data_IF_764616076184
#
_entry.id   IF_764616076184
#
_cell.length_a   1.000
_cell.length_b   1.000
_cell.length_c   1.000
_cell.angle_alpha   90.00
_cell.angle_beta   90.00
_cell.angle_gamma   90.00
#
_symmetry.space_group_name_H-M   'P 1'
#
loop_
_entity.id
_entity.type
_entity.pdbx_description
1 polymer ?
#
# COMPACT_ATOMS: atom_id res chain seq x y z
N UNK A 1 -9.25 17.24 -7.54
CA UNK A 1 -9.92 15.40 -7.56
C UNK A 1 -8.81 15.03 -8.54
N UNK A 2 -7.72 14.63 -8.06
CA UNK A 2 -6.67 14.21 -8.68
C UNK A 2 -6.08 12.67 -7.80
N UNK A 3 -6.86 12.29 -6.85
CA UNK A 3 -5.70 11.69 -5.90
C UNK A 3 -6.49 10.10 -6.35
N UNK A 4 -7.79 9.83 -6.34
CA UNK A 4 -7.90 8.38 -6.32
C UNK A 4 -7.91 7.97 -7.69
N UNK A 5 -7.35 8.76 -8.47
CA UNK A 5 -6.72 8.09 -9.77
C UNK A 5 -4.98 8.40 -9.46
N UNK A 6 -4.41 8.83 -8.65
CA UNK A 6 -2.96 8.67 -9.02
C UNK A 6 -3.14 7.30 -8.29
N UNK A 7 -3.75 6.36 -6.91
CA UNK A 7 -3.42 5.46 -6.19
C UNK A 7 -3.92 4.21 -7.25
N UNK A 8 -4.90 4.46 -7.93
CA UNK A 8 -5.89 3.34 -9.10
C UNK A 8 -4.19 3.81 -9.88
N UNK A 9 -3.59 4.41 -10.83
CA UNK A 9 -2.30 4.76 -11.31
C UNK A 9 -1.33 4.22 -10.59
N UNK A 10 -0.83 3.98 -9.07
CA UNK A 10 0.30 3.29 -8.84
C UNK A 10 0.19 1.96 -8.14
N UNK A 11 -1.59 1.39 -8.49
CA UNK A 11 -1.62 0.08 -7.92
C UNK A 11 -1.36 -0.55 -9.74
N UNK A 12 -2.14 0.57 -10.51
CA UNK A 12 -1.37 -0.35 -11.69
C UNK A 12 -0.19 -0.32 -12.81
N UNK A 13 0.39 0.40 -12.15
CA UNK A 13 2.14 0.50 -12.01
C UNK A 13 2.74 -0.80 -11.17
N UNK A 14 2.05 -1.31 -10.18
CA UNK A 14 3.03 -1.96 -9.56
C UNK A 14 2.54 -3.40 -10.12
N UNK A 15 1.40 -3.61 -10.59
CA UNK A 15 0.54 -4.53 -11.11
C UNK A 15 1.20 -4.37 -12.58
N UNK A 16 2.02 -3.51 -13.57
CA UNK A 16 2.87 -3.90 -14.54
C UNK A 16 3.90 -4.38 -14.41
N UNK A 17 4.72 -4.09 -13.39
CA UNK A 17 5.53 -4.27 -12.46
C UNK A 17 6.26 -5.60 -12.71
N UNK A 18 5.09 -6.32 -11.54
CA UNK A 18 4.84 -7.54 -11.23
C UNK A 18 4.90 -8.49 -12.37
N UNK A 19 3.48 -7.79 -13.43
CA UNK A 19 3.65 -8.79 -14.37
C UNK A 19 4.69 -8.94 -15.49
N UNK A 20 5.83 -7.73 -15.72
CA UNK A 20 6.83 -7.84 -16.14
C UNK A 20 7.92 -9.16 -15.82
N UNK A 21 7.50 -8.88 -14.17
CA UNK A 21 9.08 -9.95 -13.81
C UNK A 21 8.46 -11.31 -13.70
N UNK A 22 7.27 -11.53 -13.65
CA UNK A 22 6.73 -12.91 -13.97
C UNK A 22 6.77 -13.56 -15.22
N UNK A 23 6.71 -12.46 -16.43
CA UNK A 23 7.03 -13.05 -17.48
C UNK A 23 8.70 -12.95 -17.39
N UNK A 24 9.38 -12.49 -17.28
CA UNK A 24 11.37 -13.00 -16.68
C UNK A 24 11.20 -13.95 -16.05
N UNK A 25 10.62 -14.63 -14.65
CA UNK A 25 10.47 -15.82 -14.09
C UNK A 25 9.97 -17.19 -15.56
N UNK A 26 9.07 -16.66 -15.94
CA UNK A 26 8.61 -17.69 -16.86
C UNK A 26 9.86 -18.15 -18.01
N UNK A 27 9.82 -16.91 -18.65
CA UNK A 27 11.79 -16.56 -19.13
C UNK A 27 12.25 -18.05 -18.87
N UNK A 28 13.01 -17.78 -17.96
CA UNK A 28 14.03 -18.21 -17.09
C UNK A 28 13.60 -19.79 -16.81
N UNK A 29 12.75 -20.03 -16.94
CA UNK A 29 12.32 -21.38 -16.33
C UNK A 29 12.51 -22.26 -17.94
N UNK A 30 12.24 -21.50 -18.80
CA UNK A 30 12.47 -22.47 -20.03
C UNK A 30 13.76 -22.73 -20.48
N UNK A 31 14.47 -21.45 -20.22
CA UNK A 31 15.63 -21.42 -20.82
C UNK A 31 16.57 -22.40 -19.74
N UNK A 32 16.51 -22.53 -18.50
CA UNK A 32 16.97 -23.44 -17.63
C UNK A 32 16.62 -24.52 -18.47
N UNK A 33 15.23 -25.23 -18.34
CA UNK A 33 14.85 -26.30 -18.57
C UNK A 33 15.78 -27.18 -20.39
N UNK A 34 16.09 -26.19 -20.98
CA UNK A 34 16.52 -26.02 -22.38
C UNK A 34 17.87 -27.02 -22.18
N UNK A 35 18.80 -25.71 -20.70
CA UNK A 35 19.91 -26.39 -20.47
C UNK A 35 20.03 -27.44 -19.59
N UNK A 36 19.11 -27.69 -18.77
CA UNK A 36 19.05 -28.96 -18.53
C UNK A 36 18.74 -30.51 -19.47
N UNK A 37 18.39 -30.34 -20.42
CA UNK A 37 18.05 -30.80 -21.07
C UNK A 37 19.34 -31.19 -22.03
N UNK A 38 20.46 -29.75 -22.37
CA UNK A 38 21.23 -30.10 -22.74
C UNK A 38 22.74 -30.72 -21.63
N UNK A 39 22.15 -30.74 -20.66
CA UNK A 39 23.51 -31.61 -19.60
C UNK A 39 22.66 -32.85 -19.71
N UNK A 40 21.35 -33.95 -19.95
CA UNK A 40 21.25 -34.87 -19.77
C UNK A 40 21.74 -35.11 -21.10
N UNK A 41 21.92 -34.45 -22.38
CA UNK A 41 22.38 -35.41 -23.75
C UNK A 41 23.84 -35.56 -24.00
N UNK A 42 24.43 -34.16 -23.57
CA UNK A 42 25.73 -33.88 -23.37
C UNK A 42 26.82 -34.66 -21.91
N UNK A 43 26.20 -34.73 -20.98
CA UNK A 43 26.71 -34.69 -19.75
C UNK A 43 26.77 -33.53 -18.90
N UNK A 44 27.48 -34.16 -17.31
CA UNK A 44 27.87 -32.77 -17.00
C UNK A 44 29.15 -31.48 -17.82
N UNK A 45 29.16 -30.29 -17.92
CA UNK A 45 29.81 -29.19 -18.70
C UNK A 45 30.28 -28.32 -17.64
N UNK A 46 31.36 -27.99 -17.42
CA UNK A 46 31.55 -26.44 -16.65
C UNK A 46 31.45 -25.36 -18.02
N UNK A 47 30.49 -25.61 -19.26
CA UNK A 47 30.65 -24.65 -19.94
C UNK A 47 28.71 -24.52 -19.86
N UNK A 48 28.21 -25.71 -19.47
CA UNK A 48 26.84 -26.05 -19.03
C UNK A 48 26.90 -24.48 -18.13
N UNK A 49 27.43 -25.36 -17.12
CA UNK A 49 27.64 -24.76 -15.75
C UNK A 49 27.48 -22.97 -15.34
N UNK A 50 28.65 -22.72 -16.36
CA UNK A 50 28.14 -20.78 -16.74
C UNK A 50 27.62 -20.89 -17.31
N UNK A 51 27.09 -21.28 -18.18
CA UNK A 51 25.57 -21.11 -19.23
C UNK A 51 24.58 -20.56 -17.96
N UNK A 52 24.54 -21.65 -17.13
CA UNK A 52 23.03 -21.53 -15.74
C UNK A 52 23.19 -20.42 -15.17
N UNK A 53 24.55 -20.06 -14.83
CA UNK A 53 24.76 -19.02 -13.92
C UNK A 53 24.49 -18.22 -14.67
N UNK A 54 24.95 -17.70 -15.96
CA UNK A 54 24.74 -16.36 -16.31
C UNK A 54 23.79 -16.13 -16.67
N UNK A 55 22.79 -17.04 -17.21
CA UNK A 55 21.55 -16.43 -17.11
C UNK A 55 20.34 -16.64 -16.36
N UNK A 56 20.89 -16.88 -15.12
CA UNK A 56 20.45 -16.78 -13.66
C UNK A 56 20.36 -15.65 -13.27
N UNK A 57 21.84 -15.10 -13.36
CA UNK A 57 22.71 -13.99 -13.37
C UNK A 57 21.43 -12.52 -14.23
N UNK A 58 21.59 -13.10 -15.21
CA UNK A 58 20.67 -11.54 -16.28
C UNK A 58 19.28 -11.80 -15.91
N UNK A 59 18.50 -12.93 -15.34
CA UNK A 59 16.93 -12.68 -14.89
C UNK A 59 16.84 -11.85 -13.83
N UNK A 60 17.56 -12.34 -12.80
CA UNK A 60 17.43 -11.81 -11.57
C UNK A 60 17.45 -10.59 -11.81
N UNK A 61 18.68 -9.55 -12.36
CA UNK A 61 19.38 -8.08 -12.74
C UNK A 61 17.57 -7.15 -13.05
N UNK A 62 16.89 -8.04 -14.38
CA UNK A 62 15.56 -7.80 -14.71
C UNK A 62 14.69 -7.63 -13.96
N UNK A 63 14.61 -8.55 -13.21
CA UNK A 63 13.56 -8.50 -11.86
C UNK A 63 14.11 -7.53 -10.42
N UNK A 64 14.91 -7.62 -10.75
CA UNK A 64 15.28 -6.15 -9.36
C UNK A 64 15.08 -4.59 -10.10
N UNK A 65 15.71 -4.93 -11.44
CA UNK A 65 14.92 -3.23 -12.27
C UNK A 65 13.01 -3.28 -11.49
N UNK A 66 12.71 -4.36 -11.69
CA UNK A 66 10.94 -4.22 -11.66
C UNK A 66 11.01 -4.13 -10.13
N UNK A 67 11.73 -4.64 -9.13
CA UNK A 67 11.46 -4.63 -7.72
C UNK A 67 11.86 -2.79 -7.34
N UNK A 68 12.80 -2.38 -8.10
CA UNK A 68 13.15 -0.90 -7.28
C UNK A 68 11.99 -0.05 -7.46
N UNK A 69 11.00 -0.27 -8.99
CA UNK A 69 9.97 0.35 -9.38
C UNK A 69 8.67 0.22 -8.25
N UNK A 70 8.73 -0.90 -7.66
CA UNK A 70 7.83 -1.12 -6.77
C UNK A 70 7.91 -0.46 -5.32
N UNK A 71 9.46 -0.70 -5.12
CA UNK A 71 10.07 0.30 -3.65
C UNK A 71 9.73 1.62 -3.94
N UNK A 72 9.65 1.90 -5.12
CA UNK A 72 10.14 3.38 -5.46
C UNK A 72 8.30 4.04 -4.96
N UNK A 73 7.28 3.38 -5.62
CA UNK A 73 6.09 3.52 -5.64
C UNK A 73 5.80 3.61 -4.32
N UNK A 74 6.32 2.45 -3.47
CA UNK A 74 5.60 2.11 -2.07
C UNK A 74 5.90 3.00 -1.33
N UNK A 75 7.42 3.87 -1.28
CA UNK A 75 7.64 4.61 -0.78
C UNK A 75 7.31 6.00 -0.67
N UNK A 76 7.20 6.71 -2.16
CA UNK A 76 6.00 7.42 -2.71
C UNK A 76 4.48 7.57 -1.59
N UNK A 77 4.12 6.16 -1.79
CA UNK A 77 2.87 6.01 -0.35
C UNK A 77 3.07 5.94 0.35
N UNK A 78 4.30 5.51 1.15
CA UNK A 78 4.49 6.24 2.84
C UNK A 78 4.23 7.28 3.19
N UNK A 79 5.18 8.33 1.59
CA UNK A 79 4.80 9.51 2.16
C UNK A 79 3.41 10.17 2.51
N UNK A 80 2.39 9.36 2.07
CA UNK A 80 1.28 9.56 2.73
C UNK A 80 0.63 9.28 4.15
N UNK A 81 1.34 8.25 4.25
CA UNK A 81 0.62 7.44 5.46
C UNK A 81 0.49 8.35 6.78
N UNK A 82 1.55 9.31 7.17
CA UNK A 82 0.59 10.10 8.29
C UNK A 82 -0.70 10.77 8.04
N UNK A 83 -0.90 11.51 6.78
CA UNK A 83 -2.30 11.58 6.53
C UNK A 83 -3.35 10.36 6.40
N UNK A 84 -2.86 9.01 6.02
CA UNK A 84 -3.27 8.16 6.76
C UNK A 84 -3.96 7.58 7.72
N UNK A 85 -2.94 7.70 8.69
CA UNK A 85 -3.05 7.45 10.36
C UNK A 85 -4.00 8.43 10.59
N UNK A 86 -4.31 9.87 10.20
CA UNK A 86 -4.94 10.42 11.31
C UNK A 86 -6.75 10.11 10.56
N UNK A 87 -6.98 10.16 9.61
CA UNK A 87 -8.08 9.93 9.05
C UNK A 87 -8.53 8.25 9.21
N UNK A 88 -7.71 7.39 9.51
CA UNK A 88 -8.00 5.86 10.25
C UNK A 88 -8.45 6.45 12.15
N UNK A 89 -7.71 7.16 12.17
CA UNK A 89 -7.92 7.44 13.81
C UNK A 89 -9.45 7.90 14.04
N UNK A 90 -9.81 8.83 13.06
CA UNK A 90 -10.94 9.61 13.28
C UNK A 90 -11.85 8.51 12.67
N UNK A 91 -12.09 7.88 11.95
CA UNK A 91 -13.13 6.83 11.30
C UNK A 91 -12.95 5.46 11.90
N UNK A 92 -11.71 5.45 12.46
CA UNK A 92 -11.70 3.36 13.08
C UNK A 92 -11.35 3.38 14.64
N UNK A 93 -11.99 2.24 15.23
CA UNK A 93 -11.32 1.57 16.64
C UNK A 93 -10.24 1.07 16.96
N UNK A 94 -9.26 1.65 16.23
CA UNK A 94 -7.47 1.24 16.59
C UNK A 94 -6.79 1.95 17.44
N UNK A 95 -6.18 1.56 18.87
CA UNK A 95 -5.88 2.46 19.82
C UNK A 95 -5.00 3.43 19.31
N UNK A 96 -4.99 4.55 20.05
CA UNK A 96 -4.19 5.50 20.38
C UNK A 96 -2.88 5.31 20.93
N UNK A 97 -1.90 4.36 21.52
CA UNK A 97 -1.24 3.60 21.59
C UNK A 97 -0.16 2.51 20.75
N UNK A 98 -1.28 2.21 19.81
CA UNK A 98 -0.08 1.34 18.74
C UNK A 98 0.77 1.60 17.78
N UNK A 99 2.19 1.65 18.21
CA UNK A 99 3.22 1.77 17.79
C UNK A 99 3.27 0.46 16.43
N UNK A 100 4.00 1.16 15.46
CA UNK A 100 4.04 0.11 13.93
C UNK A 100 4.50 -1.32 14.47
N UNK A 101 3.74 -2.12 13.85
CA UNK A 101 4.64 -3.71 13.88
C UNK A 101 3.83 -4.26 14.96
N UNK A 102 3.54 -3.98 16.12
CA UNK A 102 2.97 -4.77 17.43
C UNK A 102 1.24 -5.07 17.01
N UNK A 103 0.95 -6.20 17.57
CA UNK A 103 0.20 -6.95 17.23
C UNK A 103 -0.79 -5.89 18.00
N UNK A 104 -2.44 -6.00 17.35
CA UNK A 104 -3.17 -4.88 17.90
C UNK A 104 -3.60 -4.99 19.22
N UNK A 105 -2.75 -4.03 20.16
CA UNK A 105 -3.41 -4.00 21.55
C UNK A 105 -4.58 -3.39 21.36
N UNK A 106 -5.24 -3.28 22.48
CA UNK A 106 -6.55 -3.28 22.64
C UNK A 106 -6.43 -1.84 23.00
N UNK A 107 -7.42 -0.87 22.78
CA UNK A 107 -7.16 0.47 23.38
C UNK A 107 -6.99 0.45 24.78
N UNK A 108 -5.99 0.78 25.30
CA UNK A 108 -5.88 0.93 26.67
C UNK A 108 -7.36 1.46 27.59
N UNK A 109 -8.37 2.11 27.07
CA UNK A 109 -9.78 2.79 27.39
C UNK A 109 -10.11 3.13 26.00
N UNK A 110 -10.89 1.37 25.10
CA UNK A 110 -11.68 1.82 23.95
C UNK A 110 -12.79 2.44 24.15
N UNK A 111 -13.56 2.62 24.99
CA UNK A 111 -14.06 3.05 25.59
C UNK A 111 -14.27 5.21 25.18
N UNK A 112 -13.63 5.38 26.07
CA UNK A 112 -12.67 6.96 26.09
C UNK A 112 -12.61 7.07 24.49
N UNK A 113 -11.94 6.27 23.86
CA UNK A 113 -10.99 6.75 22.25
C UNK A 113 -12.42 6.86 21.55
N UNK A 114 -13.56 5.91 21.75
CA UNK A 114 -14.61 5.97 20.80
C UNK A 114 -15.73 6.98 21.65
N UNK A 115 -15.34 7.43 22.64
CA UNK A 115 -16.45 8.63 22.97
C UNK A 115 -15.77 9.91 22.33
N UNK A 116 -14.27 9.64 22.59
CA UNK A 116 -13.81 11.12 21.87
C UNK A 116 -13.63 11.20 20.20
N UNK A 117 -14.11 10.25 19.56
CA UNK A 117 -14.12 10.05 17.78
C UNK A 117 -16.04 10.55 18.17
N UNK A 118 -16.73 10.42 18.67
CA UNK A 118 -18.29 10.11 18.63
C UNK A 118 -18.33 11.94 18.78
N UNK A 119 -17.58 12.51 20.10
CA UNK A 119 -17.63 14.10 20.37
C UNK A 119 -17.03 14.65 19.35
N UNK A 120 -15.90 14.13 18.72
CA UNK A 120 -15.22 15.48 17.24
C UNK A 120 -16.07 15.38 16.14
N UNK A 121 -17.25 14.22 15.67
CA UNK A 121 -17.73 14.01 14.97
C UNK A 121 -18.96 14.68 14.95
N UNK A 122 -19.24 14.85 16.33
CA UNK A 122 -20.79 15.72 16.88
C UNK A 122 -20.59 17.18 16.55
N UNK A 123 -18.98 17.64 17.37
CA UNK A 123 -18.41 18.81 17.48
C UNK A 123 -19.36 19.47 15.97
N UNK A 124 -18.20 18.62 14.95
CA UNK A 124 -18.21 19.30 13.85
C UNK A 124 -19.54 19.41 13.58
N UNK A 125 -20.32 18.34 13.22
CA UNK A 125 -22.01 18.32 12.92
C UNK A 125 -22.78 19.61 13.53
N UNK A 126 -22.25 20.05 14.61
CA UNK A 126 -23.43 21.15 15.19
C UNK A 126 -22.71 22.58 15.03
N UNK A 127 -21.60 22.35 14.30
CA UNK A 127 -21.33 23.82 13.95
C UNK A 127 -21.92 24.16 12.47
N UNK A 128 -21.42 25.46 12.73
CA UNK A 128 -22.01 26.55 11.70
C UNK A 128 -21.04 26.48 10.70
N UNK A 129 -21.87 26.90 9.29
CA UNK A 129 -20.71 26.71 8.14
C UNK A 129 -18.94 27.54 8.58
N UNK A 130 -19.47 29.37 8.97
CA UNK A 130 -18.49 30.27 9.15
C UNK A 130 -17.63 29.19 10.18
N UNK A 131 -17.91 28.46 11.43
CA UNK A 131 -17.08 27.90 12.50
C UNK A 131 -16.23 26.84 11.83
N UNK A 132 -17.10 25.85 10.41
CA UNK A 132 -16.79 24.77 9.74
C UNK A 132 -15.46 25.30 8.93
N UNK A 133 -15.69 26.90 8.40
CA UNK A 133 -14.47 27.04 7.20
C UNK A 133 -13.26 27.81 8.34
N UNK A 134 -13.93 28.14 9.43
CA UNK A 134 -12.10 28.41 10.54
C UNK A 134 -11.54 26.84 10.20
N UNK A 135 -11.98 25.93 11.16
CA UNK A 135 -11.16 24.70 11.69
C UNK A 135 -11.14 23.97 9.98
N UNK A 136 -11.48 24.21 9.12
CA UNK A 136 -10.61 23.46 7.83
C UNK A 136 -9.14 24.69 7.83
N UNK A 137 -9.64 25.71 7.74
CA UNK A 137 -8.43 26.83 7.73
C UNK A 137 -6.93 26.55 8.66
N UNK A 138 -7.43 25.82 9.91
CA UNK A 138 -6.61 25.61 11.15
C UNK A 138 -6.08 23.75 11.07
N UNK A 139 -6.97 23.40 10.60
CA UNK A 139 -6.76 21.72 10.34
C UNK A 139 -6.02 21.96 8.96
N UNK A 140 -5.70 22.55 8.41
CA UNK A 140 -5.15 22.78 7.01
C UNK A 140 -3.51 22.97 7.15
N UNK A 141 -3.21 24.31 7.81
CA UNK A 141 -2.05 24.68 8.61
C UNK A 141 -1.34 23.69 9.65
N UNK A 142 -2.22 22.87 10.23
CA UNK A 142 -1.77 22.19 11.13
C UNK A 142 -1.54 20.72 10.38
N UNK A 143 -2.13 20.43 9.38
CA UNK A 143 -2.43 19.17 8.63
C UNK A 143 -2.81 18.26 9.72
N UNK A 144 -3.98 18.55 10.29
CA UNK A 144 -4.90 17.62 10.93
C UNK A 144 -5.70 17.17 9.60
N UNK A 145 -5.39 16.09 8.87
CA UNK A 145 -6.49 15.16 7.73
C UNK A 145 -7.47 14.66 8.28
N UNK A 146 -7.35 13.81 9.38
CA UNK A 146 -8.73 13.16 10.24
C UNK A 146 -9.84 14.90 10.64
N UNK A 147 -9.45 15.55 10.16
CA UNK A 147 -10.40 16.10 10.66
C UNK A 147 -10.82 17.28 9.47
N UNK A 148 -10.11 17.27 8.98
CA UNK A 148 -10.92 17.32 6.48
C UNK A 148 -11.50 16.46 6.30
N UNK A 149 -11.48 15.64 6.35
CA UNK A 149 -11.77 14.29 5.75
C UNK A 149 -13.08 14.29 6.81
N UNK A 150 -13.62 14.73 8.24
CA UNK A 150 -14.96 14.64 8.87
C UNK A 150 -15.44 15.57 8.19
N UNK A 151 -15.05 16.65 7.58
CA UNK A 151 -15.69 17.95 7.23
C UNK A 151 -16.09 17.76 5.84
N UNK A 152 -15.01 16.88 5.38
CA UNK A 152 -15.48 16.44 3.87
C UNK A 152 -17.28 15.59 3.90
N UNK A 153 -17.12 14.77 4.98
CA UNK A 153 -18.29 13.95 4.64
C UNK A 153 -19.45 15.08 5.04
N UNK A 154 -19.00 16.02 6.47
CA UNK A 154 -20.11 16.81 6.76
C UNK A 154 -20.58 17.42 5.23
N UNK A 155 -19.70 18.06 4.35
CA UNK A 155 -20.05 19.07 3.49
C UNK A 155 -21.46 18.42 2.43
N UNK A 156 -20.63 16.89 2.04
CA UNK A 156 -21.40 16.10 1.31
C UNK A 156 -22.96 15.85 2.20
N UNK A 157 -22.92 15.26 3.51
CA UNK A 157 -24.11 14.88 4.07
C UNK A 157 -25.09 16.37 4.07
N UNK A 158 -24.84 17.53 4.31
CA UNK A 158 -25.62 18.68 3.95
C UNK A 158 -26.02 19.01 2.93
N UNK A 159 -25.21 18.86 1.61
CA UNK A 159 -25.33 18.72 0.27
C UNK A 159 -26.96 18.46 -0.05
N UNK A 160 -27.84 20.07 0.22
CA UNK A 160 -29.10 20.05 -0.37
C UNK A 160 -29.73 20.89 1.13
N UNK A 161 -29.37 20.64 1.81
CA UNK A 161 -29.51 21.43 3.26
C UNK A 161 -30.18 23.32 2.92
N UNK A 162 -31.18 23.94 3.22
CA UNK A 162 -31.04 25.18 2.86
C UNK A 162 -29.84 25.79 3.50
N UNK A 163 -30.11 26.91 2.31
CA UNK A 163 -28.97 27.56 2.82
C UNK A 163 -27.37 27.43 3.70
N UNK A 164 -27.12 26.40 3.36
CA UNK A 164 -25.29 25.23 3.36
C UNK A 164 -24.92 25.81 2.45
N UNK A 165 -23.48 26.32 2.80
CA UNK A 165 -22.47 26.68 1.81
C UNK A 165 -21.27 25.54 1.94
N UNK A 166 -21.26 24.75 1.04
CA UNK A 166 -19.71 24.01 1.41
C UNK A 166 -18.66 24.82 1.46
N UNK A 167 -17.71 24.17 2.73
CA UNK A 167 -16.79 24.66 3.05
C UNK A 167 -15.49 24.42 1.68
N UNK A 168 -15.03 25.20 1.13
CA UNK A 168 -13.72 24.72 0.43
C UNK A 168 -12.67 24.52 0.87
N UNK A 169 -12.56 22.50 0.24
CA UNK A 169 -11.08 22.06 0.25
C UNK A 169 -10.44 21.97 -0.26
N UNK A 170 -10.28 23.03 -1.44
CA UNK A 170 -9.23 23.34 -2.88
C UNK A 170 -8.08 22.85 -2.24
N UNK A 171 -7.15 21.78 -2.79
CA UNK A 171 -5.95 21.57 -2.27
C UNK A 171 -5.62 20.62 -1.69
N UNK A 172 -6.47 20.18 -0.72
CA UNK A 172 -6.58 19.24 0.17
C UNK A 172 -6.46 17.82 -0.47
N UNK A 173 -5.84 16.87 -0.40
CA UNK A 173 -5.79 15.73 -0.85
C UNK A 173 -6.37 14.28 0.16
N UNK A 174 -7.77 14.43 0.06
CA UNK A 174 -7.91 13.27 1.32
C UNK A 174 -8.69 11.58 0.33
N UNK A 175 -7.74 10.97 0.37
CA UNK A 175 -7.76 9.67 0.14
C UNK A 175 -8.99 9.09 0.28
N UNK A 176 -9.35 7.80 -0.28
CA UNK A 176 -10.25 6.70 0.25
C UNK A 176 -9.69 6.18 0.98
N UNK A 177 -10.26 5.63 2.17
CA UNK A 177 -9.79 5.16 3.24
C UNK A 177 -9.54 3.47 2.65
N UNK A 178 -10.50 2.90 1.79
CA UNK A 178 -10.54 1.26 1.76
C UNK A 178 -9.45 1.47 0.68
N UNK A 179 -9.37 2.60 -0.59
CA UNK A 179 -8.70 2.54 -1.60
C UNK A 179 -7.34 2.40 -1.53
N UNK A 180 -6.65 3.08 -0.15
CA UNK A 180 -5.76 2.93 -0.24
C UNK A 180 -5.18 1.95 0.89
N UNK A 181 -6.07 1.24 1.91
CA UNK A 181 -5.53 0.26 2.74
C UNK A 181 -5.32 -1.10 1.37
N UNK A 182 -6.44 -1.30 0.43
CA UNK A 182 -5.78 -1.73 -0.80
C UNK A 182 -4.36 -1.49 -1.29
N UNK A 183 -4.10 -0.53 -1.79
CA UNK A 183 -2.99 0.22 -2.36
C UNK A 183 -1.43 -0.12 -1.29
N UNK A 184 -1.63 0.03 0.06
CA UNK A 184 -0.48 -0.45 1.07
C UNK A 184 -0.34 -1.84 0.88
N UNK A 185 -1.54 -2.75 1.08
CA UNK A 185 -1.88 -4.20 1.21
C UNK A 185 -1.25 -4.66 -0.17
N UNK A 186 -1.39 -4.11 -1.43
CA UNK A 186 -0.84 -4.41 -3.01
C UNK A 186 0.70 -4.05 -2.65
N UNK A 187 1.16 -2.98 -2.76
CA UNK A 187 2.55 -2.94 -2.56
C UNK A 187 3.58 -3.88 -1.27
N UNK A 188 3.43 -3.56 -0.37
CA UNK A 188 3.84 -4.67 0.35
C UNK A 188 3.53 -6.03 -0.23
N UNK A 189 2.71 -6.44 -0.34
CA UNK A 189 2.77 -7.96 -0.94
C UNK A 189 3.59 -7.85 -1.99
N UNK A 190 3.39 -7.08 -3.38
CA UNK A 190 4.28 -7.17 -4.04
C UNK A 190 5.23 -7.07 -4.16
N UNK A 191 6.17 -6.16 -3.22
CA UNK A 191 7.50 -5.74 -2.60
C UNK A 191 8.23 -7.34 -1.80
N UNK A 192 7.04 -7.95 -1.40
CA UNK A 192 7.67 -9.21 -0.67
C UNK A 192 7.70 -9.95 -1.89
N UNK A 193 6.82 -9.86 -2.37
CA UNK A 193 6.55 -11.32 -3.64
C UNK A 193 8.14 -11.14 -4.87
N UNK A 194 8.29 -10.04 -4.47
CA UNK A 194 9.20 -9.65 -6.05
C UNK A 194 10.75 -10.20 -5.21
N UNK A 195 10.76 -9.89 -3.72
CA UNK A 195 11.84 -10.81 -2.95
C UNK A 195 12.32 -12.02 -3.36
N UNK A 196 11.17 -12.28 -3.26
CA UNK A 196 11.02 -13.98 -3.35
C UNK A 196 11.35 -14.88 -4.50
N UNK A 197 10.96 -13.45 -5.96
CA UNK A 197 10.72 -14.36 -7.53
C UNK A 197 12.42 -13.79 -7.64
N UNK A 198 13.28 -12.73 -6.90
CA UNK A 198 14.26 -12.71 -7.50
C UNK A 198 16.11 -13.30 -6.87
N UNK A 199 15.32 -13.64 -5.52
CA UNK A 199 16.35 -15.11 -5.10
C UNK A 199 16.10 -16.18 -5.38
N UNK A 200 14.67 -16.43 -6.15
CA UNK A 200 14.49 -17.85 -6.87
C UNK A 200 15.47 -17.92 -8.25
N UNK A 201 15.10 -16.73 -8.73
CA UNK A 201 15.98 -16.59 -10.30
C UNK A 201 17.71 -16.80 -9.94
N UNK A 202 18.13 -16.30 -9.14
CA UNK A 202 19.52 -16.35 -8.52
C UNK A 202 19.66 -17.80 -8.20
N UNK A 203 19.02 -18.65 -7.73
CA UNK A 203 18.54 -19.93 -7.50
C UNK A 203 18.98 -19.95 -5.94
N UNK A 204 18.84 -18.90 -5.16
CA UNK A 204 19.08 -19.23 -3.59
C UNK A 204 17.92 -19.78 -3.11
N UNK A 205 18.14 -20.15 -1.46
CA UNK A 205 17.37 -20.29 -1.04
C UNK A 205 16.40 -19.74 -0.04
N UNK A 206 15.12 -19.77 -0.37
CA UNK A 206 14.10 -18.45 -0.26
C UNK A 206 13.19 -18.99 1.30
N UNK A 207 13.55 -18.11 2.01
CA UNK A 207 13.26 -18.68 3.70
C UNK A 207 12.16 -18.87 3.83
N UNK A 208 11.79 -20.39 4.48
CA UNK A 208 10.16 -20.32 4.62
C UNK A 208 9.38 -18.83 5.58
N UNK A 209 10.29 -17.88 6.66
CA UNK A 209 9.84 -16.73 7.09
C UNK A 209 9.48 -15.30 6.24
N UNK A 210 9.80 -15.73 4.71
CA UNK A 210 9.26 -14.90 4.02
C UNK A 210 8.81 -15.37 2.83
N UNK A 211 8.08 -16.20 2.47
CA UNK A 211 6.90 -17.16 2.15
C UNK A 211 5.76 -16.86 2.97
N UNK A 212 5.97 -16.99 4.26
CA UNK A 212 4.59 -16.75 5.22
C UNK A 212 4.43 -15.46 5.40
N UNK A 213 5.50 -14.46 5.64
CA UNK A 213 5.47 -12.90 5.87
C UNK A 213 4.51 -12.75 4.39
N UNK A 214 4.72 -12.95 2.85
CA UNK A 214 3.86 -13.14 1.72
C UNK A 214 2.42 -13.26 2.05
N UNK A 215 2.27 -14.36 2.27
CA UNK A 215 0.96 -15.42 2.81
C UNK A 215 0.37 -14.23 3.44
N UNK A 216 0.61 -13.70 4.76
CA UNK A 216 0.41 -13.28 5.58
C UNK A 216 -0.12 -11.95 4.72
N UNK A 217 0.49 -11.24 4.01
CA UNK A 217 0.48 -10.00 3.17
C UNK A 217 -0.95 -10.20 2.28
N UNK A 218 -0.78 -11.35 1.31
CA UNK A 218 -2.30 -11.55 0.80
C UNK A 218 -3.10 -11.78 1.44
N UNK A 219 -3.53 -12.52 2.32
CA UNK A 219 -4.26 -12.70 3.28
C UNK A 219 -5.15 -11.45 3.31
N UNK A 220 -4.44 -10.34 4.13
CA UNK A 220 -4.98 -8.99 4.19
C UNK A 220 -5.21 -8.28 3.13
N UNK A 221 -4.58 -8.47 2.12
CA UNK A 221 -5.39 -8.06 0.78
C UNK A 221 -6.40 -8.62 0.51
N UNK A 222 -7.03 -9.62 0.65
CA UNK A 222 -7.96 -10.37 -0.01
C UNK A 222 -8.98 -9.96 0.90
N UNK A 223 -8.66 -10.11 2.50
CA UNK A 223 -9.84 -9.36 3.21
C UNK A 223 -10.28 -8.09 3.04
N UNK A 224 -9.35 -7.37 1.97
CA UNK A 224 -9.80 -5.44 1.92
C UNK A 224 -10.54 -5.92 0.16
N UNK A 225 -10.84 -7.01 -0.47
CA UNK A 225 -11.19 -6.37 -1.78
C UNK A 225 -12.83 -7.28 -1.33
#
# INVERSE_FOLDING_TARGET
MKDIYTLVSRQGDIKNAQQKAMGVIERLGKELEKIAKEREHYGPSEMLSKKEFDTRAEHAEMILEQYQLIIATDTELAGYRDAWMDVEHVLSTRSVSAKMGEHIEKPMDANNEALQRLAMATELKNCSTKELTARAGEALRDKKHGELYLIHKDNVTRQGSPGWKPVDLSGVVLPDQRQAKICFAYARAARLNMAILEKSARGVHVDPTEKLSYGHALTELEVLQ
#
